data_IF_121109665794
#
_entry.id   IF_121109665794
#
_cell.length_a   1.000
_cell.length_b   1.000
_cell.length_c   1.000
_cell.angle_alpha   90.00
_cell.angle_beta   90.00
_cell.angle_gamma   90.00
#
_symmetry.space_group_name_H-M   'P 1'
#
loop_
_entity.id
_entity.type
_entity.pdbx_description
1 polymer ?
#
# COMPACT_ATOMS: atom_id res chain seq x y z
N UNK A 1 40.93 2.64 23.51
CA UNK A 1 39.77 2.22 23.52
C UNK A 1 38.37 2.00 23.66
N UNK A 2 38.06 2.26 24.91
CA UNK A 2 37.28 2.64 25.99
C UNK A 2 36.27 3.82 25.44
N UNK A 3 37.12 4.62 25.10
CA UNK A 3 36.40 5.94 24.32
C UNK A 3 35.74 6.10 22.97
N UNK A 4 36.49 5.13 22.00
CA UNK A 4 35.84 4.97 20.34
C UNK A 4 35.08 4.30 21.00
N UNK A 5 34.69 2.88 21.75
CA UNK A 5 33.43 2.11 22.16
C UNK A 5 31.90 3.21 22.43
N UNK A 6 32.91 3.72 23.53
CA UNK A 6 31.67 4.79 24.08
C UNK A 6 31.43 5.46 23.19
N UNK A 7 31.84 6.67 22.32
CA UNK A 7 31.53 7.29 21.45
C UNK A 7 30.50 6.38 20.12
N UNK A 8 31.03 5.10 19.88
CA UNK A 8 30.20 3.97 19.00
C UNK A 8 28.81 4.10 19.35
N UNK A 9 28.59 3.90 20.58
CA UNK A 9 27.46 3.66 21.53
C UNK A 9 26.96 4.74 21.49
N UNK A 10 26.97 5.77 21.67
CA UNK A 10 26.28 7.23 21.77
C UNK A 10 25.78 7.53 19.95
N UNK A 11 26.61 7.37 19.32
CA UNK A 11 26.23 7.85 17.69
C UNK A 11 25.22 6.58 17.78
N UNK A 12 25.32 5.26 17.71
CA UNK A 12 24.27 4.36 17.51
C UNK A 12 22.99 4.45 18.00
N UNK A 13 22.87 4.87 20.00
CA UNK A 13 21.90 5.61 20.18
C UNK A 13 21.53 6.56 19.53
N UNK A 14 21.75 7.68 18.71
CA UNK A 14 21.15 8.87 18.39
C UNK A 14 20.63 8.22 16.97
N UNK A 15 21.50 7.29 16.37
CA UNK A 15 20.61 6.56 15.18
C UNK A 15 19.00 5.68 15.52
N UNK A 16 19.60 4.99 16.78
CA UNK A 16 18.39 4.29 16.45
C UNK A 16 16.90 5.06 17.27
N UNK A 17 17.26 6.37 18.05
CA UNK A 17 16.31 7.22 18.53
C UNK A 17 15.86 8.05 17.39
N UNK A 18 16.29 7.86 16.22
CA UNK A 18 16.24 9.23 15.00
C UNK A 18 14.90 8.31 14.23
N UNK A 19 15.16 6.55 14.42
CA UNK A 19 14.78 5.33 13.62
C UNK A 19 13.18 5.60 13.16
N UNK A 20 12.92 5.98 11.64
CA UNK A 20 11.82 5.47 11.42
C UNK A 20 11.40 4.21 11.19
N UNK A 21 10.47 3.84 12.16
CA UNK A 21 9.34 2.22 12.65
C UNK A 21 8.46 2.09 11.90
N UNK A 22 8.03 0.93 10.93
CA UNK A 22 6.75 1.02 10.90
C UNK A 22 5.94 -0.48 10.86
N UNK A 23 5.11 -0.53 11.60
CA UNK A 23 4.26 -1.94 11.76
C UNK A 23 4.13 -2.14 10.39
N UNK A 24 3.76 -3.47 9.99
CA UNK A 24 2.96 -4.18 8.85
C UNK A 24 2.22 -5.32 9.01
N UNK A 25 0.67 -5.33 8.03
CA UNK A 25 0.10 -6.16 7.83
C UNK A 25 -0.15 -6.48 6.52
N UNK A 26 -0.62 -7.33 6.67
CA UNK A 26 -0.78 -8.38 5.24
C UNK A 26 -2.40 -8.97 5.25
N UNK A 27 -3.27 -8.95 3.94
CA UNK A 27 -4.61 -9.58 4.27
C UNK A 27 -4.72 -9.75 2.85
N UNK A 28 -5.79 -10.61 2.28
CA UNK A 28 -6.47 -10.88 1.06
C UNK A 28 -7.80 -10.44 0.69
N UNK A 29 -8.43 -9.86 -0.38
CA UNK A 29 -9.78 -10.01 -0.68
C UNK A 29 -9.81 -10.54 -2.31
N UNK A 30 -10.76 -11.17 -2.48
CA UNK A 30 -11.09 -11.52 -3.73
C UNK A 30 -11.85 -10.00 -4.66
N UNK A 31 -11.48 -10.36 -5.60
CA UNK A 31 -12.31 -8.51 -6.08
C UNK A 31 -12.25 -8.79 -7.53
N UNK A 32 -13.36 -8.28 -8.35
CA UNK A 32 -13.70 -8.56 -9.71
C UNK A 32 -13.18 -6.68 -10.00
N UNK A 33 -12.37 -6.52 -10.90
CA UNK A 33 -12.26 -5.35 -11.96
C UNK A 33 -12.08 -5.57 -13.41
N UNK A 34 -11.98 -4.79 -13.87
CA UNK A 34 -11.71 -4.37 -15.79
C UNK A 34 -10.61 -3.28 -16.09
N UNK A 35 -9.87 -3.17 -17.00
CA UNK A 35 -9.62 -2.60 -17.65
C UNK A 35 -9.57 -1.61 -18.87
N UNK A 36 -10.65 -0.95 -19.17
CA UNK A 36 -11.48 -0.47 -20.40
C UNK A 36 -10.44 -0.24 -21.23
N UNK A 37 -9.30 0.55 -20.92
CA UNK A 37 -8.18 0.56 -22.10
C UNK A 37 -7.34 -0.19 -22.85
N UNK A 38 -7.61 -1.57 -22.17
CA UNK A 38 -6.81 -2.72 -22.54
C UNK A 38 -7.69 -2.84 -24.15
N UNK A 39 -8.72 -2.98 -24.13
CA UNK A 39 -9.70 -3.12 -25.44
C UNK A 39 -9.77 -1.86 -26.49
N UNK A 40 -9.39 -0.39 -26.09
CA UNK A 40 -10.12 0.38 -26.43
C UNK A 40 -8.11 0.93 -27.03
N UNK A 41 -7.28 1.11 -26.45
CA UNK A 41 -5.78 1.58 -26.91
C UNK A 41 -5.32 0.83 -28.05
N UNK A 42 -4.58 1.10 -29.15
CA UNK A 42 -3.94 0.38 -29.74
C UNK A 42 -2.98 0.11 -29.76
N UNK A 43 -2.20 0.50 -28.25
CA UNK A 43 -1.24 -0.07 -27.96
C UNK A 43 -1.22 -1.29 -27.13
N UNK A 44 -2.58 -1.48 -25.93
CA UNK A 44 -2.61 -2.61 -25.60
C UNK A 44 -3.70 -3.91 -26.70
N UNK A 45 -4.48 -3.46 -27.25
CA UNK A 45 -5.19 -3.83 -28.31
C UNK A 45 -4.53 -4.42 -29.63
N UNK A 46 -3.71 -4.96 -29.55
CA UNK A 46 -2.63 -5.35 -30.84
C UNK A 46 -3.43 -6.28 -31.66
N UNK A 47 -4.03 -7.45 -31.42
CA UNK A 47 -4.32 -8.80 -31.72
C UNK A 47 -3.45 -9.90 -31.79
N UNK A 48 -2.21 -9.75 -30.91
CA UNK A 48 -1.38 -10.18 -30.44
C UNK A 48 -2.29 -11.08 -30.18
N UNK A 49 -1.99 -12.29 -29.43
CA UNK A 49 -2.25 -13.54 -28.36
C UNK A 49 -1.54 -13.15 -27.15
N UNK A 50 -0.37 -12.21 -27.05
CA UNK A 50 0.12 -12.14 -25.86
C UNK A 50 0.24 -10.68 -24.92
N UNK A 51 -1.00 -9.79 -25.68
CA UNK A 51 -1.43 -8.58 -25.66
C UNK A 51 -2.00 -8.60 -24.34
N UNK A 52 -2.73 -7.44 -23.75
CA UNK A 52 -3.23 -7.19 -22.27
C UNK A 52 -4.69 -7.25 -22.52
N UNK A 53 -5.62 -7.34 -23.80
CA UNK A 53 -6.83 -6.96 -24.34
C UNK A 53 -7.98 -7.78 -23.49
N UNK A 54 -7.79 -8.77 -22.91
CA UNK A 54 -8.15 -9.52 -21.97
C UNK A 54 -8.58 -8.48 -20.68
N UNK A 55 -7.75 -7.83 -20.29
CA UNK A 55 -8.08 -6.99 -19.19
C UNK A 55 -9.35 -6.18 -19.16
N UNK A 56 -9.61 -5.75 -20.39
CA UNK A 56 -10.72 -5.02 -20.92
C UNK A 56 -12.86 -5.35 -20.75
N UNK A 57 -12.08 -6.78 -20.05
CA UNK A 57 -13.10 -7.57 -19.52
C UNK A 57 -13.60 -7.80 -18.10
N UNK A 58 -14.60 -8.01 -17.32
CA UNK A 58 -14.21 -8.08 -15.54
C UNK A 58 -13.65 -9.75 -15.77
N UNK A 59 -12.79 -9.55 -14.71
CA UNK A 59 -11.69 -10.58 -14.29
C UNK A 59 -11.60 -10.35 -12.63
N UNK A 60 -11.36 -11.78 -12.17
CA UNK A 60 -10.93 -12.05 -11.02
C UNK A 60 -9.76 -12.26 -10.82
N UNK A 61 -9.48 -11.39 -9.35
CA UNK A 61 -8.14 -11.75 -8.79
C UNK A 61 -8.35 -11.82 -7.40
N UNK A 62 -7.11 -12.07 -6.75
CA UNK A 62 -7.39 -12.72 -5.26
C UNK A 62 -6.02 -11.11 -4.91
N UNK A 63 -6.45 -10.20 -3.98
CA UNK A 63 -5.89 -8.84 -3.73
C UNK A 63 -5.34 -9.03 -2.63
N UNK A 64 -3.85 -9.52 -3.15
CA UNK A 64 -3.13 -9.15 -1.82
C UNK A 64 -2.72 -7.65 -1.75
N UNK A 65 -3.01 -7.52 0.40
CA UNK A 65 -2.70 -6.36 0.34
C UNK A 65 -1.67 -6.08 1.46
N UNK A 66 -0.29 -5.09 1.73
CA UNK A 66 0.46 -5.34 2.20
C UNK A 66 0.45 -3.52 3.03
N UNK A 67 0.12 -3.16 4.31
CA UNK A 67 0.12 -1.97 4.98
C UNK A 67 0.83 -1.78 5.81
N UNK A 68 1.84 -0.95 5.85
CA UNK A 68 2.79 -0.35 6.83
C UNK A 68 2.50 1.01 7.50
N UNK A 69 2.55 1.12 8.53
CA UNK A 69 2.31 2.25 8.95
C UNK A 69 2.87 2.76 10.20
N UNK A 70 3.52 3.79 10.41
CA UNK A 70 5.05 4.76 11.34
C UNK A 70 3.85 4.92 12.45
N UNK A 71 4.64 4.27 13.19
CA UNK A 71 4.53 4.10 14.91
C UNK A 71 5.76 4.97 15.47
N UNK A 72 5.48 5.82 16.91
CA UNK A 72 5.99 6.77 17.58
C UNK A 72 6.34 5.91 18.39
N UNK A 73 6.34 5.25 19.12
CA UNK A 73 6.99 4.24 19.96
C UNK A 73 6.98 2.46 19.78
N UNK A 74 8.11 2.03 20.64
CA UNK A 74 8.09 0.71 20.69
C UNK A 74 7.55 -0.07 21.21
N UNK A 75 6.55 0.44 22.31
CA UNK A 75 5.44 -0.83 22.56
C UNK A 75 4.25 -0.82 22.23
N UNK A 76 3.96 -1.01 21.03
CA UNK A 76 2.48 -1.51 20.64
C UNK A 76 1.40 -0.06 20.34
N UNK A 77 2.51 0.77 20.36
CA UNK A 77 1.93 2.34 19.87
C UNK A 77 0.40 1.84 18.68
N UNK A 78 0.56 1.13 18.17
CA UNK A 78 -0.77 0.23 17.18
C UNK A 78 -0.27 -1.19 17.44
N UNK A 79 -1.07 -1.76 17.65
CA UNK A 79 -1.14 -3.42 17.95
C UNK A 79 -1.74 -3.84 16.58
N UNK A 80 -0.68 -4.06 15.57
CA UNK A 80 -0.81 -5.03 14.69
C UNK A 80 -1.87 -5.97 14.07
N UNK A 81 -2.69 -6.95 15.22
CA UNK A 81 -4.01 -7.58 15.23
C UNK A 81 -5.26 -6.64 14.88
N UNK A 82 -5.21 -5.72 15.85
CA UNK A 82 -6.20 -5.54 15.90
C UNK A 82 -6.24 -4.41 14.71
N UNK A 83 -5.28 -3.86 14.04
CA UNK A 83 -4.66 -2.89 13.03
C UNK A 83 -5.23 -3.99 11.75
N UNK A 84 -4.63 -5.15 11.67
CA UNK A 84 -5.12 -5.77 10.75
C UNK A 84 -6.59 -5.69 10.47
N UNK A 85 -7.21 -6.99 11.77
CA UNK A 85 -8.79 -6.78 11.78
C UNK A 85 -9.61 -5.38 11.53
N UNK A 86 -8.97 -4.53 11.77
CA UNK A 86 -9.75 -3.12 11.43
C UNK A 86 -9.89 -2.91 9.98
N UNK A 87 -8.71 -3.45 8.77
CA UNK A 87 -8.54 -2.83 7.72
C UNK A 87 -9.08 -3.75 6.69
N UNK A 88 -9.57 -5.08 7.35
CA UNK A 88 -10.27 -6.34 6.77
C UNK A 88 -11.82 -6.13 7.03
N UNK A 89 -11.99 -5.18 7.97
CA UNK A 89 -13.30 -4.95 7.94
C UNK A 89 -13.81 -3.58 7.38
N UNK A 90 -13.03 -2.61 6.77
CA UNK A 90 -13.71 -1.68 5.70
C UNK A 90 -13.96 -2.55 4.25
N UNK A 91 -14.00 -3.36 4.52
CA UNK A 91 -14.21 -4.22 2.65
C UNK A 91 -15.44 -5.37 3.20
N UNK A 92 -16.14 -5.19 2.79
CA UNK A 92 -17.31 -6.24 2.68
C UNK A 92 -16.97 -7.89 2.69
N UNK A 93 -17.81 -8.77 2.96
CA UNK A 93 -17.33 -9.83 2.83
C UNK A 93 -17.58 -10.74 1.64
N UNK A 94 -17.10 -11.48 0.81
CA UNK A 94 -16.91 -12.28 -0.29
C UNK A 94 -16.43 -11.24 -1.72
N UNK A 95 -16.71 -11.64 -2.92
CA UNK A 95 -15.97 -10.72 -3.86
C UNK A 95 -16.71 -9.29 -3.97
N UNK A 96 -15.44 -7.93 -3.99
CA UNK A 96 -15.22 -7.00 -3.74
C UNK A 96 -15.39 -7.06 -5.75
N UNK A 97 -16.80 -5.78 -5.79
CA UNK A 97 -16.78 -5.16 -6.88
C UNK A 97 -15.65 -3.79 -7.04
N UNK A 98 -14.71 -3.97 -7.83
CA UNK A 98 -13.95 -3.17 -8.01
C UNK A 98 -13.77 -1.88 -8.85
N UNK A 99 -14.42 -2.78 -10.08
CA UNK A 99 -15.30 -1.95 -11.35
C UNK A 99 -13.78 -1.54 -12.23
N UNK A 100 -13.19 -0.16 -12.40
CA UNK A 100 -12.39 0.02 -13.12
C UNK A 100 -11.06 0.49 -12.53
N UNK A 101 -11.26 0.19 -11.21
CA UNK A 101 -9.89 0.15 -10.31
C UNK A 101 -8.49 -0.84 -10.65
N UNK A 102 -7.41 0.69 -10.84
CA UNK A 102 -6.35 -0.32 -10.39
C UNK A 102 -5.36 -0.19 -9.08
N UNK A 103 -4.78 -1.38 -9.17
CA UNK A 103 -3.57 -1.32 -7.82
C UNK A 103 -3.68 0.16 -6.68
N UNK A 104 -3.41 1.48 -7.72
CA UNK A 104 -2.76 2.17 -7.42
C UNK A 104 -4.19 3.45 -6.86
N UNK A 105 -4.96 2.86 -7.63
CA UNK A 105 -6.90 3.11 -7.65
C UNK A 105 -7.01 2.67 -5.64
N UNK A 106 -7.30 1.79 -5.67
CA UNK A 106 -7.64 0.85 -4.40
C UNK A 106 -6.37 1.03 -3.33
N UNK A 107 -5.27 1.07 -3.19
CA UNK A 107 -4.39 2.04 -2.17
C UNK A 107 -4.76 3.25 -1.75
N UNK A 108 -5.15 3.98 -2.92
CA UNK A 108 -5.79 5.61 -2.58
C UNK A 108 -6.70 5.20 -1.28
N UNK A 109 -7.62 4.85 -2.22
CA UNK A 109 -9.26 4.56 -1.61
C UNK A 109 -8.64 4.23 0.03
N UNK A 110 -7.83 2.80 0.57
CA UNK A 110 -7.39 2.50 1.26
C UNK A 110 -6.95 3.61 2.26
N UNK A 111 -5.63 4.51 1.81
CA UNK A 111 -5.00 5.13 2.17
C UNK A 111 -5.86 6.27 3.35
N UNK A 112 -6.83 6.92 2.40
CA UNK A 112 -7.83 7.86 2.92
C UNK A 112 -8.19 7.38 4.08
N UNK A 113 -9.12 6.11 4.17
CA UNK A 113 -9.29 5.50 5.33
C UNK A 113 -8.39 5.27 6.45
N UNK A 114 -7.31 4.89 6.21
CA UNK A 114 -6.65 4.73 7.16
C UNK A 114 -6.00 5.98 7.85
N UNK A 115 -5.78 7.38 6.76
CA UNK A 115 -5.40 8.72 7.69
C UNK A 115 -6.38 9.56 8.21
N UNK A 116 -7.49 8.99 8.35
CA UNK A 116 -8.28 9.67 9.24
C UNK A 116 -8.57 9.19 10.46
N UNK A 117 -8.37 7.47 10.14
CA UNK A 117 -8.19 7.25 11.91
C UNK A 117 -6.88 6.95 12.53
N UNK A 118 -6.22 7.36 11.65
CA UNK A 118 -4.29 7.40 12.03
C UNK A 118 -3.70 8.67 11.44
N UNK A 119 -4.08 9.98 11.46
CA UNK A 119 -3.55 11.28 11.05
C UNK A 119 -1.71 10.93 11.24
N UNK A 120 -1.73 11.80 10.29
CA UNK A 120 0.39 12.58 10.64
C UNK A 120 1.09 11.42 10.60
N UNK A 121 0.95 10.04 10.19
CA UNK A 121 1.58 9.07 9.72
C UNK A 121 2.20 8.44 8.58
N UNK A 122 3.59 8.76 8.44
CA UNK A 122 3.65 8.04 7.19
C UNK A 122 3.11 6.48 7.16
N UNK A 123 2.35 5.94 5.53
CA UNK A 123 2.07 5.00 5.22
C UNK A 123 2.79 4.30 4.12
N UNK A 124 2.66 3.36 3.70
CA UNK A 124 2.68 2.53 2.51
C UNK A 124 1.97 1.59 2.06
N UNK A 125 1.39 1.67 1.17
CA UNK A 125 0.59 0.30 1.33
C UNK A 125 1.07 -0.22 -0.48
N UNK A 126 0.75 -1.90 -0.65
CA UNK A 126 0.98 -2.48 -1.67
C UNK A 126 -0.26 -3.15 -1.48
N UNK A 127 -0.99 -2.84 -3.38
CA UNK A 127 -1.95 -4.17 -3.47
C UNK A 127 -1.10 -4.37 -4.72
N UNK A 128 -1.54 -6.17 -4.93
CA UNK A 128 -1.19 -6.28 -6.16
C UNK A 128 -2.32 -7.67 -6.21
N UNK A 129 -2.41 -8.29 -7.29
CA UNK A 129 -2.86 -9.06 -7.79
C UNK A 129 -2.40 -10.35 -8.10
N UNK A 130 -3.38 -11.51 -7.18
CA UNK A 130 -2.33 -12.92 -6.95
C UNK A 130 -1.28 -12.76 -6.71
N UNK A 131 -0.62 -11.95 -6.18
CA UNK A 131 0.50 -11.77 -5.04
C UNK A 131 1.60 -11.81 -6.58
N UNK A 132 1.65 -11.60 -7.74
CA UNK A 132 2.51 -11.51 -8.66
C UNK A 132 2.75 -10.11 -9.38
N UNK A 133 1.87 -9.28 -9.25
CA UNK A 133 2.01 -8.24 -9.91
C UNK A 133 0.95 -6.83 -8.97
N UNK A 134 1.96 -5.82 -8.89
CA UNK A 134 1.22 -4.62 -8.35
C UNK A 134 1.53 -3.30 -8.27
N UNK A 135 1.63 -2.61 -7.47
CA UNK A 135 1.68 -1.28 -6.90
C UNK A 135 2.04 -0.93 -5.51
N UNK A 136 3.45 -0.23 -5.01
CA UNK A 136 3.83 0.22 -3.86
C UNK A 136 3.39 1.35 -4.11
N UNK A 137 3.02 2.27 -3.19
CA UNK A 137 2.62 3.69 -2.94
C UNK A 137 3.10 4.24 -1.97
N UNK A 138 3.57 4.94 -1.27
CA UNK A 138 4.24 5.89 -0.53
C UNK A 138 3.66 7.03 0.00
N UNK A 139 2.94 7.18 1.18
CA UNK A 139 2.38 8.07 1.82
C UNK A 139 3.28 9.36 2.32
N UNK A 140 3.95 10.20 2.01
CA UNK A 140 5.03 10.55 3.56
C UNK A 140 4.33 11.75 3.50
N UNK A 141 4.01 12.18 4.97
CA UNK A 141 3.27 13.09 5.43
C UNK A 141 4.59 14.73 4.99
N UNK A 142 5.64 14.26 5.17
CA UNK A 142 6.20 15.66 5.21
C UNK A 142 6.94 15.76 3.56
N UNK A 143 6.38 15.18 2.56
CA UNK A 143 6.44 16.10 1.28
C UNK A 143 6.04 17.27 1.01
N UNK A 144 6.23 17.83 0.75
CA UNK A 144 5.78 19.29 0.01
C UNK A 144 4.61 19.10 -0.71
N UNK A 145 3.41 19.50 -0.56
CA UNK A 145 2.22 19.44 -1.67
C UNK A 145 3.07 19.95 -2.80
N UNK A 146 2.95 19.21 -3.95
CA UNK A 146 3.21 19.39 -5.05
C UNK A 146 1.89 20.19 -6.00
N UNK A 147 1.60 20.97 -6.28
CA UNK A 147 0.52 21.54 -6.85
C UNK A 147 0.57 20.84 -8.66
N UNK A 148 -0.70 19.99 -8.95
CA UNK A 148 -0.62 19.92 -10.06
C UNK A 148 -0.73 20.58 -11.13
N UNK A 149 0.22 21.13 -12.15
CA UNK A 149 0.99 21.92 -13.19
C UNK A 149 -0.52 21.91 -14.02
N UNK A 150 -1.42 22.25 -14.09
CA UNK A 150 -2.46 22.27 -14.78
C UNK A 150 -1.67 22.77 -16.58
#
# INVERSE_FOLDING_TARGET
MQQREQALVEKTSRIMKNAKKMIWVTFRKEGIHRYPAATSDPKLATNDEYDVSFLGYPHRHIFHFNVAIQVFHDDRDIEFIQFKRWLEKLYSEGTLELNHKSCEMISDDLYLQIALRYPNRDIEITVSEDGENGATTQYDTHKPYQSLAI
#
